data_IF_107772362879
#
_entry.id   IF_107772362879
#
_cell.length_a   1.000
_cell.length_b   1.000
_cell.length_c   1.000
_cell.angle_alpha   90.00
_cell.angle_beta   90.00
_cell.angle_gamma   90.00
#
_symmetry.space_group_name_H-M   'P 1'
#
loop_
_entity.id
_entity.type
_entity.pdbx_description
1 polymer ?
#
# COMPACT_ATOMS: atom_id res chain seq x y z
N UNK A 1 -2.54 50.27 61.66
CA UNK A 1 -3.63 50.08 60.40
C UNK A 1 -3.08 48.62 60.21
N UNK A 2 -3.48 47.80 60.83
CA UNK A 2 -3.43 46.16 60.33
C UNK A 2 -4.16 45.56 59.46
N UNK A 3 -3.74 45.38 58.33
CA UNK A 3 -4.06 44.65 57.05
C UNK A 3 -3.77 43.27 57.37
N UNK A 4 -4.58 42.44 57.47
CA UNK A 4 -5.22 40.78 57.61
C UNK A 4 -5.25 40.55 56.40
N UNK A 5 -4.57 39.81 55.48
CA UNK A 5 -4.12 39.09 54.62
C UNK A 5 -5.45 37.67 55.11
N UNK A 6 -6.34 37.11 54.22
CA UNK A 6 -7.01 36.37 54.25
C UNK A 6 -5.98 35.02 53.39
N UNK A 7 -5.79 34.21 53.78
CA UNK A 7 -5.13 33.30 53.51
C UNK A 7 -6.45 31.80 52.49
N UNK A 8 -6.12 31.92 51.45
CA UNK A 8 -7.25 31.24 50.61
C UNK A 8 -6.59 29.44 50.78
N UNK A 9 -6.92 28.96 51.39
CA UNK A 9 -6.59 27.71 51.38
C UNK A 9 -6.87 26.63 50.10
N UNK A 10 -5.42 26.31 49.84
CA UNK A 10 -4.90 25.76 48.23
C UNK A 10 -5.54 24.12 49.13
N UNK A 11 -6.71 23.92 47.82
CA UNK A 11 -7.16 22.45 47.97
C UNK A 11 -5.91 21.45 47.58
N UNK A 12 -5.40 20.93 48.08
CA UNK A 12 -4.70 19.62 47.58
C UNK A 12 -5.71 18.71 47.18
N UNK A 13 -4.88 17.79 45.84
CA UNK A 13 -5.83 16.94 45.42
C UNK A 13 -5.57 15.70 46.21
N UNK A 14 -6.34 14.89 46.97
CA UNK A 14 -6.12 13.46 47.72
C UNK A 14 -5.49 13.00 46.67
N UNK A 15 -4.59 11.23 47.62
CA UNK A 15 -4.01 10.46 47.00
C UNK A 15 -5.11 9.44 45.92
N UNK A 16 -6.22 9.43 46.95
CA UNK A 16 -7.12 8.41 46.43
C UNK A 16 -8.27 9.27 45.68
N UNK A 17 -8.47 10.65 44.84
CA UNK A 17 -8.45 10.83 43.99
C UNK A 17 -7.32 11.43 42.80
N UNK A 18 -6.31 10.77 43.02
CA UNK A 18 -5.26 10.49 41.74
C UNK A 18 -5.15 9.41 41.35
N UNK A 19 -5.44 8.22 42.28
CA UNK A 19 -5.57 7.03 41.83
C UNK A 19 -6.60 6.16 41.22
N UNK A 20 -7.42 6.63 41.55
CA UNK A 20 -9.29 6.90 40.80
C UNK A 20 -9.07 7.39 39.56
N UNK A 21 -8.11 8.28 39.23
CA UNK A 21 -8.01 9.22 38.22
C UNK A 21 -7.39 8.01 36.90
N UNK A 22 -5.86 7.86 37.50
CA UNK A 22 -5.30 6.77 36.12
C UNK A 22 -5.98 5.59 36.66
N UNK A 23 -6.50 5.22 37.37
CA UNK A 23 -7.49 3.92 36.90
C UNK A 23 -8.42 3.97 35.88
N UNK A 24 -9.08 5.00 35.86
CA UNK A 24 -10.41 5.05 34.90
C UNK A 24 -9.83 5.32 33.85
N UNK A 25 -8.43 5.99 33.98
CA UNK A 25 -7.81 6.54 32.50
C UNK A 25 -7.03 5.04 31.84
N UNK A 26 -6.17 4.10 32.53
CA UNK A 26 -5.76 2.75 32.38
C UNK A 26 -7.59 1.92 31.80
N UNK A 27 -8.29 2.18 32.20
CA UNK A 27 -9.65 1.23 32.06
C UNK A 27 -9.78 1.75 30.29
N UNK A 28 -9.91 3.04 30.37
CA UNK A 28 -10.85 3.60 28.79
C UNK A 28 -9.80 3.88 28.36
N UNK A 29 -8.34 3.48 27.88
CA UNK A 29 -7.02 3.60 27.29
C UNK A 29 -7.07 2.18 26.24
N UNK A 30 -6.94 1.12 27.37
CA UNK A 30 -7.25 -0.27 27.11
C UNK A 30 -8.52 -0.48 25.71
N UNK A 31 -9.30 -0.29 25.82
CA UNK A 31 -10.44 -0.40 25.21
C UNK A 31 -10.52 0.35 24.08
N UNK A 32 -10.05 2.08 23.52
CA UNK A 32 -9.61 2.51 22.77
C UNK A 32 -8.48 1.85 21.09
N UNK A 33 -7.38 1.34 22.36
CA UNK A 33 -6.36 0.67 21.40
C UNK A 33 -6.46 0.01 20.81
N UNK A 34 -7.40 -1.09 21.34
CA UNK A 34 -8.07 -2.44 20.34
C UNK A 34 -8.73 -1.72 19.26
N UNK A 35 -9.34 -0.80 19.12
CA UNK A 35 -10.33 -0.76 17.89
C UNK A 35 -8.96 0.27 17.31
N UNK A 36 -8.81 1.14 18.36
CA UNK A 36 -7.40 2.04 17.02
C UNK A 36 -6.83 0.48 15.95
N UNK A 37 -6.02 -0.16 16.57
CA UNK A 37 -5.30 -1.13 14.93
C UNK A 37 -6.00 -1.83 13.84
N UNK A 38 -7.28 -1.86 14.33
CA UNK A 38 -8.07 -2.10 13.21
C UNK A 38 -8.77 -1.36 12.17
N UNK A 39 -8.84 -0.23 12.62
CA UNK A 39 -9.28 1.21 12.57
C UNK A 39 -8.07 1.46 11.28
N UNK A 40 -6.76 1.47 11.72
CA UNK A 40 -5.57 1.69 10.78
C UNK A 40 -5.69 0.96 9.35
N UNK A 41 -5.47 -0.76 9.83
CA UNK A 41 -5.73 -1.51 8.95
C UNK A 41 -6.73 -1.32 7.57
N UNK A 42 -7.93 -0.93 7.92
CA UNK A 42 -9.28 -0.87 7.23
C UNK A 42 -8.86 0.48 6.14
N UNK A 43 -8.31 1.58 6.67
CA UNK A 43 -7.76 2.84 6.21
C UNK A 43 -6.41 2.94 5.38
N UNK A 44 -5.50 1.73 5.90
CA UNK A 44 -4.55 1.39 4.57
C UNK A 44 -4.83 0.74 3.59
N UNK A 45 -5.99 -0.71 3.73
CA UNK A 45 -6.86 -0.94 2.65
C UNK A 45 -7.30 -0.48 1.76
N UNK A 46 -8.23 0.88 2.62
CA UNK A 46 -9.03 1.93 1.28
C UNK A 46 -8.02 2.59 0.27
N UNK A 47 -6.48 2.82 1.09
CA UNK A 47 -5.84 3.87 0.34
C UNK A 47 -5.25 3.00 -0.31
N UNK A 48 -4.65 1.43 0.00
CA UNK A 48 -4.34 0.54 -1.32
C UNK A 48 -5.23 0.15 -2.13
N UNK A 49 -6.68 0.25 -2.39
CA UNK A 49 -7.72 0.48 -3.41
C UNK A 49 -7.78 1.30 -4.13
N UNK A 50 -7.31 2.69 -3.94
CA UNK A 50 -7.43 3.98 -4.56
C UNK A 50 -6.08 3.95 -5.61
N UNK A 51 -4.95 3.70 -4.59
CA UNK A 51 -3.40 3.62 -5.59
C UNK A 51 -3.25 3.12 -6.24
N UNK A 52 -3.92 1.65 -6.40
CA UNK A 52 -4.15 0.69 -7.38
C UNK A 52 -5.20 1.21 -8.27
N UNK A 53 -5.96 1.94 -8.19
CA UNK A 53 -6.94 2.00 -9.14
C UNK A 53 -5.87 3.59 -10.52
N UNK A 54 -5.47 4.23 -9.28
CA UNK A 54 -4.26 5.56 -10.14
C UNK A 54 -3.34 4.24 -10.88
N UNK A 55 -2.82 3.38 -10.64
CA UNK A 55 -1.95 2.86 -11.08
C UNK A 55 -2.25 1.99 -12.34
N UNK A 56 -3.76 1.15 -11.62
CA UNK A 56 -4.17 0.61 -13.36
C UNK A 56 -4.57 1.90 -14.60
N UNK A 57 -4.68 2.58 -14.16
CA UNK A 57 -5.11 3.79 -14.80
C UNK A 57 -3.96 4.39 -16.09
N UNK A 58 -2.93 4.92 -15.17
CA UNK A 58 -1.75 5.09 -15.90
C UNK A 58 -1.42 3.89 -16.40
N UNK A 59 -1.60 2.68 -16.33
CA UNK A 59 -0.94 1.59 -17.13
C UNK A 59 -2.06 1.00 -18.66
N UNK A 60 -3.42 1.73 -18.07
CA UNK A 60 -4.20 1.94 -19.24
C UNK A 60 -3.82 3.15 -20.50
N UNK A 61 -3.30 3.89 -19.79
CA UNK A 61 -3.19 5.35 -20.87
C UNK A 61 -1.39 5.03 -20.97
N UNK A 62 -0.59 4.04 -20.75
CA UNK A 62 0.90 3.55 -21.10
C UNK A 62 0.26 3.15 -22.49
N UNK A 63 -0.81 2.24 -22.46
CA UNK A 63 -0.69 0.97 -23.28
C UNK A 63 -1.86 1.23 -24.54
N UNK A 64 -2.71 2.26 -24.49
CA UNK A 64 -3.12 3.32 -25.04
C UNK A 64 -2.23 4.43 -26.31
N UNK A 65 -1.18 4.49 -25.68
CA UNK A 65 0.20 5.61 -26.36
C UNK A 65 1.21 4.58 -27.20
N UNK A 66 1.80 2.69 -26.66
CA UNK A 66 2.65 1.93 -26.67
C UNK A 66 2.29 0.45 -27.22
N UNK A 67 0.97 0.26 -27.67
CA UNK A 67 0.54 -1.13 -28.06
C UNK A 67 0.93 -2.08 -27.32
N UNK A 68 1.58 -1.74 -26.07
CA UNK A 68 2.05 -2.80 -25.37
C UNK A 68 1.98 -2.78 -23.31
N UNK A 69 2.39 -3.45 -22.95
CA UNK A 69 2.79 -3.28 -21.38
C UNK A 69 4.10 -3.82 -21.20
N UNK A 70 5.14 -3.45 -20.84
CA UNK A 70 6.83 -3.77 -20.78
C UNK A 70 6.57 -5.00 -19.78
N UNK A 71 7.68 -6.00 -20.23
CA UNK A 71 7.89 -7.02 -19.62
C UNK A 71 8.85 -7.26 -18.13
N UNK A 72 9.00 -7.50 -17.27
CA UNK A 72 9.69 -7.22 -16.45
C UNK A 72 11.07 -8.38 -16.57
N UNK A 73 11.02 -8.96 -17.66
CA UNK A 73 12.46 -9.63 -18.19
C UNK A 73 13.03 -8.81 -18.56
N UNK A 74 12.98 -7.53 -19.17
CA UNK A 74 13.74 -6.31 -19.61
C UNK A 74 13.27 -6.12 -20.65
N UNK A 75 12.36 -6.47 -21.32
CA UNK A 75 11.44 -6.13 -23.07
C UNK A 75 10.96 -4.67 -22.63
N UNK A 76 10.87 -4.33 -23.55
CA UNK A 76 10.21 -2.74 -23.87
C UNK A 76 9.51 -2.75 -25.13
N UNK A 77 8.30 -1.78 -25.12
CA UNK A 77 7.42 -1.58 -25.87
C UNK A 77 8.32 -0.54 -26.91
N UNK A 78 8.12 -0.73 -28.55
CA UNK A 78 8.76 0.26 -29.22
C UNK A 78 8.44 1.25 -28.47
N UNK A 79 9.33 2.55 -28.65
CA UNK A 79 8.94 3.60 -28.73
C UNK A 79 9.15 4.59 -27.02
N UNK A 80 9.16 3.36 -26.31
CA UNK A 80 9.01 3.57 -24.72
C UNK A 80 10.10 3.54 -23.75
N UNK A 81 10.55 4.41 -22.74
CA UNK A 81 11.69 4.38 -22.48
C UNK A 81 11.78 2.75 -21.35
N UNK A 82 13.60 2.31 -21.57
CA UNK A 82 13.67 1.22 -21.39
C UNK A 82 13.09 0.68 -19.62
N UNK A 83 12.69 -0.35 -19.67
CA UNK A 83 12.33 -1.17 -18.67
C UNK A 83 13.14 -2.62 -18.41
N UNK A 84 13.56 -2.67 -17.01
CA UNK A 84 14.29 -3.51 -16.42
C UNK A 84 14.48 -3.60 -15.27
N UNK A 85 13.22 -5.07 -14.47
CA UNK A 85 13.73 -5.54 -13.33
C UNK A 85 15.01 -5.43 -13.17
N UNK A 86 15.49 -5.06 -11.84
CA UNK A 86 17.02 -5.64 -11.03
C UNK A 86 16.66 -7.48 -11.07
N UNK A 87 15.41 -7.59 -10.97
CA UNK A 87 15.30 -9.43 -10.87
C UNK A 87 14.24 -9.83 -12.48
N UNK A 88 15.28 -9.72 -13.58
CA UNK A 88 14.76 -9.85 -14.80
C UNK A 88 13.94 -11.50 -14.81
N UNK A 89 12.63 -11.81 -15.12
CA UNK A 89 11.79 -13.05 -14.92
C UNK A 89 11.02 -12.93 -13.77
N UNK A 90 11.33 -12.51 -12.87
CA UNK A 90 10.61 -12.35 -11.90
C UNK A 90 9.14 -11.03 -11.38
N UNK A 91 8.79 -10.90 -10.45
CA UNK A 91 7.21 -9.58 -9.84
C UNK A 91 8.23 -8.87 -9.81
N UNK A 92 7.62 -8.09 -10.07
CA UNK A 92 7.96 -6.09 -9.66
C UNK A 92 7.23 -5.96 -8.66
N UNK A 93 7.90 -5.12 -7.62
CA UNK A 93 7.00 -4.89 -6.48
C UNK A 93 7.59 -3.22 -6.02
N UNK A 94 6.73 -2.87 -5.35
CA UNK A 94 6.92 -1.45 -4.65
C UNK A 94 7.74 -1.11 -3.89
N UNK A 95 8.59 -1.99 -3.14
CA UNK A 95 9.54 -1.74 -2.34
C UNK A 95 10.55 -1.82 -2.88
N UNK A 96 10.73 -2.39 -4.22
CA UNK A 96 12.32 -2.63 -4.91
C UNK A 96 12.24 -1.03 -5.49
N UNK A 97 13.88 -1.14 -5.77
CA UNK A 97 13.90 0.11 -6.62
C UNK A 97 13.65 0.63 -7.70
N UNK A 98 13.19 -0.74 -8.95
CA UNK A 98 12.92 -0.44 -10.11
C UNK A 98 11.04 -0.21 -10.37
N UNK A 99 10.26 -0.32 -9.72
CA UNK A 99 8.80 -0.43 -9.43
C UNK A 99 7.90 0.92 -10.59
N UNK A 100 7.61 -0.37 -11.38
CA UNK A 100 7.24 0.62 -12.49
C UNK A 100 7.59 1.76 -13.27
N UNK A 101 9.11 1.63 -13.10
CA UNK A 101 9.97 2.86 -13.76
C UNK A 101 9.50 3.38 -14.78
N UNK A 102 9.01 2.31 -15.79
CA UNK A 102 8.44 3.02 -17.53
C UNK A 102 7.05 3.79 -17.11
N UNK A 103 6.43 3.50 -16.30
CA UNK A 103 5.08 4.56 -15.86
C UNK A 103 5.48 5.88 -15.88
N UNK A 104 6.99 6.52 -14.73
CA UNK A 104 7.02 7.28 -15.02
C UNK A 104 8.66 8.06 -15.65
N UNK A 105 9.20 7.31 -16.17
CA UNK A 105 10.62 7.71 -17.79
C UNK A 105 9.29 7.87 -18.96
N UNK A 106 8.48 7.48 -19.36
CA UNK A 106 7.22 7.79 -20.29
C UNK A 106 6.62 8.57 -20.21
N UNK A 107 6.35 9.25 -18.86
CA UNK A 107 5.64 10.40 -18.42
C UNK A 107 4.32 10.63 -18.28
N UNK A 108 3.73 9.52 -17.81
CA UNK A 108 2.67 9.06 -17.99
C UNK A 108 1.91 9.48 -16.21
N UNK A 109 2.83 9.46 -15.33
CA UNK A 109 2.39 9.63 -14.12
C UNK A 109 3.83 9.76 -13.17
N UNK A 110 3.77 10.90 -12.40
CA UNK A 110 5.03 11.89 -11.62
C UNK A 110 6.13 10.63 -11.11
N UNK A 111 4.88 9.98 -10.44
CA UNK A 111 5.43 9.28 -9.32
C UNK A 111 4.71 7.85 -9.26
N UNK A 112 5.20 6.54 -9.13
CA UNK A 112 4.40 5.49 -9.04
C UNK A 112 4.19 5.19 -7.22
N UNK A 113 2.89 5.10 -6.86
CA UNK A 113 2.35 4.77 -5.41
C UNK A 113 3.05 3.61 -5.06
N UNK A 114 3.47 3.69 -3.85
CA UNK A 114 3.83 3.21 -2.81
C UNK A 114 3.07 2.05 -1.71
N UNK A 115 3.13 0.88 -1.20
CA UNK A 115 2.24 0.63 -0.19
C UNK A 115 2.89 1.60 1.10
N UNK A 116 1.57 1.46 2.13
CA UNK A 116 1.83 2.56 3.03
C UNK A 116 2.86 1.45 4.38
N UNK A 117 3.13 0.28 3.83
CA UNK A 117 4.19 -0.57 4.77
C UNK A 117 5.01 -0.97 3.64
N UNK A 118 5.29 -0.69 2.69
CA UNK A 118 6.34 -1.32 1.88
C UNK A 118 7.14 -2.06 2.29
N UNK A 119 6.74 -3.20 2.88
CA UNK A 119 7.83 -4.01 3.94
C UNK A 119 8.39 -5.50 3.12
N UNK A 120 8.24 -5.36 2.11
CA UNK A 120 8.28 -7.07 1.28
C UNK A 120 10.18 -6.85 1.25
N UNK A 121 10.75 -8.33 1.94
CA UNK A 121 12.08 -8.10 1.32
C UNK A 121 12.35 -9.87 0.82
N UNK A 122 12.89 -10.06 -0.15
CA UNK A 122 12.99 -10.85 -1.24
C UNK A 122 12.26 -11.45 -2.29
N UNK A 123 12.27 -12.22 -2.80
CA UNK A 123 11.12 -12.77 -4.05
C UNK A 123 10.30 -13.56 -3.14
N UNK A 124 10.13 -14.29 -2.41
CA UNK A 124 9.09 -15.14 -1.94
C UNK A 124 8.11 -13.95 -1.27
N UNK A 125 6.81 -14.55 -1.37
CA UNK A 125 5.59 -13.60 -0.72
C UNK A 125 5.32 -14.05 0.55
N UNK A 126 5.99 -14.66 1.40
CA UNK A 126 5.52 -14.76 2.79
C UNK A 126 4.22 -13.73 3.19
N UNK A 127 3.66 -14.50 4.19
CA UNK A 127 2.28 -13.94 4.54
C UNK A 127 2.99 -12.75 5.65
N UNK A 128 2.12 -11.22 5.84
CA UNK A 128 2.41 -10.32 6.31
C UNK A 128 3.62 -9.31 5.88
N UNK A 129 3.97 -10.01 4.03
CA UNK A 129 4.51 -8.45 3.39
C UNK A 129 3.41 -7.54 2.70
N UNK A 130 3.93 -6.39 2.78
CA UNK A 130 3.21 -5.49 2.18
C UNK A 130 3.54 -4.90 0.71
N UNK A 131 3.56 -4.92 -0.18
CA UNK A 131 3.56 -4.70 -1.56
C UNK A 131 2.50 -4.10 -2.48
N UNK A 132 2.56 -3.35 -3.32
CA UNK A 132 2.08 -3.55 -4.85
C UNK A 132 2.99 -4.76 -5.59
N UNK A 133 2.78 -4.79 -6.84
CA UNK A 133 2.66 -6.19 -7.38
C UNK A 133 2.07 -5.89 -9.26
N UNK A 134 3.31 -5.94 -10.33
CA UNK A 134 3.11 -5.63 -11.24
C UNK A 134 3.84 -6.87 -11.70
N UNK A 135 3.48 -8.12 -12.86
CA UNK A 135 3.58 -8.93 -13.97
C UNK A 135 3.03 -9.07 -14.89
N UNK A 136 4.15 -8.87 -16.15
CA UNK A 136 3.65 -8.65 -17.46
C UNK A 136 4.06 -9.71 -18.02
N UNK A 137 3.66 -11.10 -19.07
CA UNK A 137 4.35 -12.02 -19.49
C UNK A 137 3.48 -12.56 -20.54
N UNK A 138 4.18 -12.95 -21.63
CA UNK A 138 3.46 -13.56 -23.03
C UNK A 138 3.26 -15.52 -23.09
N UNK A 139 3.71 -15.80 -22.06
CA UNK A 139 3.38 -16.94 -21.89
C UNK A 139 2.07 -17.45 -20.54
N UNK A 140 1.85 -18.39 -21.35
CA UNK A 140 0.50 -18.76 -20.08
C UNK A 140 0.75 -19.09 -18.46
N UNK A 141 0.05 -18.67 -18.19
CA UNK A 141 -1.26 -17.51 -18.43
C UNK A 141 -0.42 -16.48 -18.45
N UNK A 142 -1.42 -15.93 -19.71
CA UNK A 142 -0.32 -14.56 -20.50
C UNK A 142 -1.26 -13.04 -20.07
N UNK A 143 -0.56 -12.13 -20.02
CA UNK A 143 -1.02 -10.77 -19.38
C UNK A 143 -0.70 -9.78 -18.68
N UNK A 144 -1.50 -9.28 -18.16
CA UNK A 144 -1.54 -8.22 -17.03
C UNK A 144 -1.31 -8.88 -15.94
N UNK A 145 -0.89 -8.84 -14.82
CA UNK A 145 -1.05 -9.35 -13.23
C UNK A 145 -0.83 -7.88 -12.59
N UNK A 146 -1.96 -7.80 -11.54
CA UNK A 146 -1.52 -6.47 -10.84
C UNK A 146 -2.14 -6.37 -9.39
N UNK A 147 -1.60 -6.79 -8.50
CA UNK A 147 -2.36 -6.48 -7.16
C UNK A 147 -1.32 -6.10 -5.69
N UNK A 148 -2.34 -6.32 -4.60
CA UNK A 148 -1.24 -5.84 -3.68
C UNK A 148 -2.15 -6.42 -2.54
N UNK A 149 -1.37 -7.13 -1.56
CA UNK A 149 -2.07 -7.83 0.06
C UNK A 149 -2.71 -6.95 0.53
N UNK A 150 -3.92 -7.44 0.74
CA UNK A 150 -4.93 -6.95 2.15
C UNK A 150 -5.15 -7.63 3.37
N UNK A 151 -4.90 -6.70 4.69
CA UNK A 151 -4.68 -6.81 5.90
C UNK A 151 -6.58 -7.60 6.39
N UNK A 152 -7.63 -6.81 5.48
CA UNK A 152 -9.25 -7.24 5.95
C UNK A 152 -8.73 -9.15 5.35
N UNK A 153 -8.38 -9.46 4.03
CA UNK A 153 -8.58 -10.51 3.66
C UNK A 153 -7.52 -11.84 4.19
N UNK A 154 -6.19 -11.14 4.94
CA UNK A 154 -5.20 -11.97 4.26
C UNK A 154 -4.56 -12.51 3.29
N UNK A 155 -4.86 -12.08 2.57
CA UNK A 155 -4.34 -12.77 1.19
C UNK A 155 -4.22 -11.53 0.02
N UNK A 156 -4.16 -11.75 -1.16
CA UNK A 156 -3.92 -11.18 -2.87
C UNK A 156 -4.96 -10.76 -3.01
N UNK A 157 -5.36 -9.22 -3.03
CA UNK A 157 -6.41 -8.82 -3.74
C UNK A 157 -5.88 -8.34 -5.22
N UNK A 158 -6.47 -9.17 -6.63
CA UNK A 158 -6.40 -8.61 -7.90
C UNK A 158 -7.06 -7.48 -8.48
N UNK A 159 -6.62 -6.79 -9.08
CA UNK A 159 -7.42 -5.70 -9.96
C UNK A 159 -8.32 -6.05 -11.16
N UNK A 160 -7.59 -6.74 -12.13
CA UNK A 160 -7.97 -7.29 -13.26
C UNK A 160 -9.53 -8.04 -12.99
N UNK A 161 -10.67 -6.94 -12.82
CA UNK A 161 -11.79 -7.60 -12.55
C UNK A 161 -12.87 -8.08 -14.33
N UNK A 162 -11.66 -8.60 -14.89
CA UNK A 162 -11.87 -9.89 -16.37
C UNK A 162 -11.28 -10.96 -16.98
N UNK A 163 -11.98 -11.91 -16.27
CA UNK A 163 -12.60 -12.86 -16.59
C UNK A 163 -12.79 -14.06 -15.46
N UNK A 164 -14.25 -14.54 -15.87
CA UNK A 164 -14.22 -15.79 -15.05
C UNK A 164 -12.52 -16.69 -14.37
N UNK A 165 -12.27 -16.41 -13.23
CA UNK A 165 -11.12 -17.59 -12.73
C UNK A 165 -9.63 -17.51 -12.98
N UNK A 166 -9.46 -16.17 -13.82
CA UNK A 166 -8.18 -15.95 -14.45
C UNK A 166 -6.89 -14.97 -13.25
N UNK A 167 -6.02 -15.62 -13.29
CA UNK A 167 -5.10 -14.72 -12.18
C UNK A 167 -4.10 -13.63 -13.06
N UNK A 168 -4.34 -13.21 -14.39
CA UNK A 168 -3.94 -12.51 -15.25
C UNK A 168 -4.82 -11.92 -16.19
N UNK A 169 -4.79 -10.68 -16.65
CA UNK A 169 -6.12 -9.84 -17.98
C UNK A 169 -4.76 -10.43 -18.88
N UNK A 170 -5.75 -11.12 -20.23
CA UNK A 170 -4.68 -11.49 -21.36
C UNK A 170 -5.36 -10.79 -22.46
N UNK A 171 -6.08 -9.58 -22.11
CA UNK A 171 -6.70 -8.44 -22.80
C UNK A 171 -5.20 -7.56 -23.24
N UNK A 172 -4.08 -7.56 -22.24
CA UNK A 172 -2.98 -6.86 -22.15
C UNK A 172 -2.10 -7.11 -23.12
N UNK A 173 -1.34 -6.73 -24.29
CA UNK A 173 -0.31 -7.29 -24.95
C UNK A 173 1.45 -7.26 -24.05
N UNK A 174 1.68 -7.97 -23.76
CA UNK A 174 3.27 -7.66 -22.93
C UNK A 174 4.34 -8.11 -23.97
N UNK A 175 5.14 -7.33 -24.03
CA UNK A 175 6.33 -7.20 -24.72
C UNK A 175 7.69 -7.46 -24.05
#
# INVERSE_FOLDING_TARGET
>A
MFFTTKKSGSKGFSLIELLVVISIIGLLTSVVLSNLTSARGRARDAKRALEMQTIFNALNLFYDQYDCLPKTSGTTCAGAAGYSEANAGGWDYSSQGGFLTFLRTSGVIPNVPIDPLNNMTGDATPVGTYSYRYYCYSGSPAGLHLGYWSEKTGGYVFKNNLTSGGWADSSYTCK
#
